data_IF_052694103773
#
_entry.id   IF_052694103773
#
_cell.length_a   1.000
_cell.length_b   1.000
_cell.length_c   1.000
_cell.angle_alpha   90.00
_cell.angle_beta   90.00
_cell.angle_gamma   90.00
#
_symmetry.space_group_name_H-M   'P 1'
#
loop_
_entity.id
_entity.type
_entity.pdbx_description
1 polymer ?
#
# COMPACT_ATOMS: atom_id res chain seq x y z
N UNK A 1 -53.66 15.25 -21.17
CA UNK A 1 -54.13 14.80 -19.86
C UNK A 1 -54.54 13.47 -20.35
N UNK A 2 -53.91 12.51 -20.23
CA UNK A 2 -54.74 10.26 -19.54
C UNK A 2 -53.50 10.43 -18.54
N UNK A 3 -54.61 9.79 -17.57
CA UNK A 3 -54.33 9.14 -16.07
C UNK A 3 -54.11 7.67 -16.14
N UNK A 4 -52.97 7.15 -15.63
CA UNK A 4 -52.76 5.86 -16.25
C UNK A 4 -53.30 5.54 -14.36
N UNK A 5 -54.10 4.63 -14.15
CA UNK A 5 -54.29 3.87 -13.14
C UNK A 5 -53.53 2.91 -12.93
N UNK A 6 -52.74 2.65 -11.61
CA UNK A 6 -52.11 1.44 -11.30
C UNK A 6 -52.40 0.32 -10.65
N UNK A 7 -53.07 -0.97 -11.06
CA UNK A 7 -53.47 -1.67 -10.38
C UNK A 7 -52.91 -2.38 -9.25
N UNK A 8 -53.05 -2.86 -7.96
CA UNK A 8 -52.70 -3.28 -6.79
C UNK A 8 -52.76 -4.48 -7.11
N UNK A 9 -51.94 -5.27 -7.31
CA UNK A 9 -51.55 -6.82 -7.10
C UNK A 9 -51.52 -7.12 -5.58
N UNK A 10 -52.58 -8.51 -5.13
CA UNK A 10 -52.42 -8.80 -3.95
C UNK A 10 -51.48 -9.82 -3.53
N UNK A 11 -51.08 -9.77 -2.65
CA UNK A 11 -50.44 -10.81 -2.10
C UNK A 11 -50.97 -12.16 -1.51
N UNK A 12 -50.62 -13.10 -3.07
CA UNK A 12 -51.20 -14.86 -2.41
C UNK A 12 -50.17 -15.47 -1.80
N UNK A 13 -50.64 -15.86 -0.29
CA UNK A 13 -49.65 -16.64 0.45
C UNK A 13 -50.43 -18.49 0.02
N UNK A 14 -49.09 -18.82 -0.48
CA UNK A 14 -49.64 -20.13 -0.94
C UNK A 14 -48.68 -21.09 -0.07
N UNK A 15 -49.79 -21.42 1.38
CA UNK A 15 -49.10 -22.55 2.37
C UNK A 15 -49.13 -23.90 2.10
N UNK A 16 -48.71 -24.47 1.90
CA UNK A 16 -48.02 -26.13 1.59
C UNK A 16 -48.02 -26.73 2.79
N UNK A 17 -48.85 -26.89 3.17
CA UNK A 17 -48.83 -28.36 4.53
C UNK A 17 -48.62 -29.28 3.88
N UNK A 18 -47.44 -30.17 4.49
CA UNK A 18 -46.68 -31.54 4.37
C UNK A 18 -46.86 -32.49 5.47
N UNK A 19 -48.19 -32.69 6.10
CA UNK A 19 -47.52 -33.52 7.54
C UNK A 19 -46.92 -34.85 7.09
N UNK A 20 -45.65 -35.16 7.60
CA UNK A 20 -44.82 -36.04 8.22
C UNK A 20 -44.98 -36.35 9.23
N UNK A 21 -45.04 -37.54 10.01
CA UNK A 21 -44.93 -37.56 11.38
C UNK A 21 -43.61 -37.98 11.82
N UNK A 22 -43.36 -37.23 13.04
CA UNK A 22 -41.78 -38.30 13.94
C UNK A 22 -40.92 -37.29 14.58
N UNK A 23 -41.09 -37.16 15.86
CA UNK A 23 -39.95 -36.34 16.52
C UNK A 23 -39.60 -35.17 16.51
N UNK A 24 -39.09 -34.39 17.44
CA UNK A 24 -39.03 -32.93 17.54
C UNK A 24 -37.85 -32.37 17.83
N UNK A 25 -37.26 -32.29 16.39
CA UNK A 25 -36.24 -31.56 16.62
C UNK A 25 -36.58 -30.35 15.92
N UNK A 26 -35.71 -28.87 16.63
CA UNK A 26 -35.35 -27.46 16.34
C UNK A 26 -36.10 -27.29 14.78
N UNK A 27 -37.24 -26.30 14.49
CA UNK A 27 -37.17 -25.61 12.95
C UNK A 27 -36.07 -24.49 12.84
N UNK A 28 -35.51 -24.60 12.02
CA UNK A 28 -34.42 -23.65 11.73
C UNK A 28 -35.11 -22.67 10.78
N UNK A 29 -35.73 -21.64 10.98
CA UNK A 29 -36.18 -20.44 10.02
C UNK A 29 -34.93 -20.22 9.13
N UNK A 30 -34.80 -20.58 7.94
CA UNK A 30 -34.30 -20.14 7.07
C UNK A 30 -34.86 -18.43 6.14
N UNK A 31 -34.49 -17.35 6.62
CA UNK A 31 -34.91 -16.01 5.82
C UNK A 31 -34.63 -16.37 4.46
N UNK A 32 -35.85 -16.46 3.85
CA UNK A 32 -34.94 -16.21 2.15
C UNK A 32 -35.12 -14.54 2.03
N UNK A 33 -34.08 -14.30 1.85
CA UNK A 33 -33.94 -12.83 1.00
C UNK A 33 -34.21 -13.13 -0.74
N UNK A 34 -35.32 -12.76 -0.68
CA UNK A 34 -35.79 -12.23 -2.15
C UNK A 34 -35.21 -11.00 -2.68
N UNK A 35 -33.40 -11.19 -3.57
CA UNK A 35 -33.38 -10.12 -4.15
C UNK A 35 -34.09 -9.75 -5.41
N UNK A 36 -34.66 -9.09 -5.37
CA UNK A 36 -35.91 -8.01 -6.45
C UNK A 36 -34.94 -8.23 -7.72
N UNK A 37 -34.95 -8.76 -8.76
CA UNK A 37 -35.19 -9.16 -9.91
C UNK A 37 -34.93 -8.15 -10.91
N UNK A 38 -34.26 -6.95 -11.19
CA UNK A 38 -34.04 -5.48 -11.58
C UNK A 38 -34.22 -6.59 -13.02
N UNK A 39 -35.13 -6.31 -13.82
CA UNK A 39 -35.01 -6.45 -15.48
C UNK A 39 -34.19 -5.62 -16.14
N UNK A 40 -33.18 -5.45 -16.21
CA UNK A 40 -32.33 -4.33 -17.44
C UNK A 40 -32.27 -4.95 -19.12
N UNK A 41 -33.50 -3.89 -19.91
CA UNK A 41 -33.42 -4.05 -20.79
C UNK A 41 -31.86 -3.92 -21.62
N UNK A 42 -31.14 -4.89 -21.85
CA UNK A 42 -29.87 -4.94 -23.00
C UNK A 42 -30.23 -4.65 -24.12
N UNK A 43 -29.39 -3.18 -24.30
CA UNK A 43 -29.43 -2.53 -25.87
C UNK A 43 -28.54 -3.98 -26.81
N UNK A 44 -29.60 -4.19 -27.81
CA UNK A 44 -29.17 -4.84 -29.17
C UNK A 44 -27.89 -3.91 -29.71
N UNK A 45 -26.54 -4.28 -29.91
CA UNK A 45 -25.93 -3.95 -30.34
C UNK A 45 -24.87 -2.49 -30.13
N UNK A 46 -24.16 -2.88 -29.47
CA UNK A 46 -23.19 -1.38 -30.20
C UNK A 46 -22.27 -0.76 -28.72
N UNK A 47 -22.95 -0.26 -27.74
CA UNK A 47 -22.21 0.43 -26.26
C UNK A 47 -22.45 -0.20 -25.35
N UNK A 48 -21.45 -0.60 -24.71
CA UNK A 48 -21.04 -0.91 -23.06
C UNK A 48 -21.69 -0.03 -22.78
N UNK A 49 -22.82 0.47 -21.69
CA UNK A 49 -22.61 1.26 -20.87
C UNK A 49 -22.10 0.98 -19.46
N UNK A 50 -20.75 1.75 -18.69
CA UNK A 50 -20.38 1.35 -17.83
C UNK A 50 -21.48 1.62 -16.63
N UNK A 51 -22.30 1.13 -15.95
CA UNK A 51 -22.55 2.13 -15.30
C UNK A 51 -21.78 1.96 -13.62
N UNK A 52 -21.04 3.29 -13.78
CA UNK A 52 -20.49 3.24 -11.94
C UNK A 52 -21.51 3.30 -11.00
N UNK A 53 -20.44 2.57 -10.08
CA UNK A 53 -20.96 2.65 -9.08
C UNK A 53 -20.88 3.50 -8.45
N UNK A 54 -21.94 4.11 -7.16
CA UNK A 54 -21.57 5.15 -6.66
C UNK A 54 -20.39 5.25 -5.92
N UNK A 55 -19.80 6.51 -6.00
CA UNK A 55 -17.97 6.64 -5.59
C UNK A 55 -16.76 6.19 -7.43
N UNK A 56 -17.24 5.87 -7.63
CA UNK A 56 -16.72 5.72 -9.12
C UNK A 56 -16.05 6.69 -10.02
N UNK A 57 -14.43 7.19 -9.91
CA UNK A 57 -14.19 8.08 -10.59
C UNK A 57 -14.11 9.33 -10.42
N UNK A 58 -14.95 9.37 -8.60
CA UNK A 58 -14.65 10.54 -7.64
C UNK A 58 -13.36 10.90 -7.67
N UNK A 59 -12.39 10.02 -7.28
CA UNK A 59 -11.07 10.76 -6.65
C UNK A 59 -10.05 10.87 -8.23
N UNK A 60 -10.56 10.42 -9.19
CA UNK A 60 -9.31 11.11 -10.25
C UNK A 60 -10.02 12.29 -11.13
N UNK A 61 -11.55 12.29 -10.86
CA UNK A 61 -11.96 13.48 -11.29
C UNK A 61 -11.74 14.87 -10.20
N UNK A 62 -11.84 14.42 -9.04
CA UNK A 62 -11.27 15.58 -7.93
C UNK A 62 -9.68 15.71 -8.08
N UNK A 63 -8.71 14.59 -8.53
CA UNK A 63 -7.49 15.01 -8.45
C UNK A 63 -7.03 15.96 -9.80
N UNK A 64 -7.66 15.63 -11.11
CA UNK A 64 -7.70 16.42 -12.12
C UNK A 64 -8.37 17.73 -11.88
N UNK A 65 -8.88 17.55 -11.12
CA UNK A 65 -9.55 19.07 -10.97
C UNK A 65 -9.26 20.29 -10.08
N UNK A 66 -8.43 19.60 -9.08
CA UNK A 66 -7.03 19.86 -8.13
C UNK A 66 -6.25 20.26 -8.74
N UNK A 67 -5.69 19.71 -10.13
CA UNK A 67 -4.30 19.52 -10.39
C UNK A 67 -3.32 18.85 -9.76
N UNK A 68 -3.42 18.06 -8.52
CA UNK A 68 -2.42 17.56 -7.84
C UNK A 68 -3.16 16.35 -7.21
N UNK A 69 -2.40 15.38 -6.98
CA UNK A 69 -2.23 14.34 -5.74
C UNK A 69 -2.32 14.16 -4.43
N UNK A 70 -3.51 14.16 -3.61
CA UNK A 70 -3.00 14.75 -2.40
C UNK A 70 -2.57 12.90 -1.49
N UNK A 71 -1.28 13.10 -1.42
CA UNK A 71 -0.73 11.96 -0.60
C UNK A 71 -0.30 11.90 1.13
N UNK A 72 -1.25 11.16 1.71
CA UNK A 72 -0.33 10.76 3.11
C UNK A 72 0.97 10.75 3.30
N UNK A 73 1.78 10.74 3.96
CA UNK A 73 2.64 10.22 3.89
C UNK A 73 4.25 10.63 5.06
N UNK A 74 4.88 10.60 4.87
CA UNK A 74 5.92 10.53 6.21
C UNK A 74 7.17 11.70 5.66
N UNK A 75 7.94 12.26 6.59
CA UNK A 75 9.18 13.47 6.03
C UNK A 75 10.29 13.39 7.28
N UNK A 76 10.13 11.94 7.67
CA UNK A 76 11.19 12.53 9.44
C UNK A 76 11.83 10.35 9.30
N UNK A 77 11.55 9.90 8.15
CA UNK A 77 12.31 8.25 7.81
C UNK A 77 12.92 8.40 6.31
N UNK A 78 14.63 8.26 6.85
CA UNK A 78 15.74 7.79 5.61
C UNK A 78 15.23 7.00 4.74
N UNK A 79 15.49 7.12 3.63
CA UNK A 79 15.06 6.43 2.58
C UNK A 79 13.59 5.92 1.97
N UNK A 80 12.73 6.12 2.84
CA UNK A 80 10.78 5.93 2.96
C UNK A 80 10.61 7.49 2.28
N UNK A 81 10.39 8.14 3.24
CA UNK A 81 9.84 9.63 3.17
C UNK A 81 10.62 10.56 4.04
N UNK A 82 11.71 11.67 3.58
CA UNK A 82 12.05 12.46 4.42
C UNK A 82 12.13 13.83 3.22
N UNK A 83 12.90 14.80 4.33
CA UNK A 83 13.16 16.02 3.81
C UNK A 83 15.04 15.76 3.33
N UNK A 84 14.86 16.67 2.00
CA UNK A 84 16.16 16.65 1.61
C UNK A 84 17.15 18.04 1.99
N UNK A 85 18.10 17.88 1.61
CA UNK A 85 18.95 19.42 2.02
C UNK A 85 18.05 20.93 1.65
N UNK A 86 16.85 20.47 0.64
CA UNK A 86 16.06 21.81 -0.29
C UNK A 86 15.08 22.07 0.50
N UNK A 87 14.56 21.17 1.33
CA UNK A 87 13.42 20.83 2.20
C UNK A 87 12.49 20.40 1.26
N UNK A 88 12.76 19.60 0.11
CA UNK A 88 11.74 19.08 -0.55
C UNK A 88 11.44 17.32 0.15
N UNK A 89 10.61 17.05 0.00
CA UNK A 89 10.16 16.10 0.41
C UNK A 89 10.94 14.75 -0.90
N UNK A 90 11.56 13.84 -0.34
CA UNK A 90 11.86 12.65 -1.43
C UNK A 90 11.54 11.64 -0.81
N UNK A 91 12.12 10.47 -0.91
CA UNK A 91 12.21 8.77 -0.76
C UNK A 91 11.48 7.90 -1.42
N UNK A 92 11.37 6.47 -1.04
CA UNK A 92 10.90 5.37 -1.71
C UNK A 92 9.37 5.91 -1.83
N UNK A 93 8.58 5.83 -0.74
CA UNK A 93 7.08 5.62 -0.60
C UNK A 93 6.49 7.36 -1.28
N UNK A 94 7.46 8.45 -1.38
CA UNK A 94 7.43 9.84 -1.97
C UNK A 94 7.07 9.69 -3.59
N UNK A 95 8.15 8.46 -4.35
CA UNK A 95 8.15 8.14 -5.82
C UNK A 95 7.25 7.52 -5.66
N UNK A 96 6.33 6.92 -5.20
CA UNK A 96 5.60 5.91 -5.36
C UNK A 96 4.13 6.92 -5.75
N UNK A 97 4.24 7.97 -4.62
CA UNK A 97 3.28 9.04 -5.41
C UNK A 97 3.03 9.55 -6.62
N UNK A 98 4.94 10.01 -6.95
CA UNK A 98 5.19 11.00 -7.93
C UNK A 98 4.70 10.10 -9.01
N UNK A 99 4.89 8.83 -9.24
CA UNK A 99 4.92 7.92 -10.24
C UNK A 99 3.17 7.94 -10.81
N UNK A 100 2.14 8.34 -9.85
CA UNK A 100 0.81 8.21 -9.79
C UNK A 100 0.64 9.43 -10.31
N UNK A 101 0.97 10.61 -9.70
CA UNK A 101 1.02 11.80 -10.53
C UNK A 101 1.11 11.94 -11.48
N UNK A 102 2.48 11.76 -12.04
CA UNK A 102 3.03 11.33 -13.56
C UNK A 102 1.80 10.81 -14.61
N UNK A 103 1.18 9.81 -13.99
CA UNK A 103 0.77 8.58 -14.59
C UNK A 103 -1.21 9.35 -15.27
N UNK A 104 -1.33 9.74 -14.10
CA UNK A 104 -2.65 10.54 -14.34
C UNK A 104 -2.22 12.39 -14.39
N UNK A 105 -2.18 13.04 -14.30
CA UNK A 105 -1.49 14.46 -14.65
C UNK A 105 -0.41 14.83 -15.60
N UNK A 106 0.34 13.93 -15.91
CA UNK A 106 1.47 14.31 -16.87
C UNK A 106 3.12 14.79 -15.97
N UNK A 107 2.88 15.06 -14.37
CA UNK A 107 3.27 16.43 -14.10
C UNK A 107 3.97 15.10 -12.55
N UNK A 108 5.45 14.53 -12.11
CA UNK A 108 5.69 14.26 -11.20
C UNK A 108 5.53 15.15 -10.27
N UNK A 109 5.55 16.26 -10.00
CA UNK A 109 5.47 17.38 -8.91
C UNK A 109 4.17 17.85 -8.97
N UNK A 110 3.21 17.52 -9.14
CA UNK A 110 1.93 17.54 -9.08
C UNK A 110 1.46 16.99 -7.42
N UNK A 111 2.25 16.74 -6.78
CA UNK A 111 1.78 15.94 -5.37
C UNK A 111 1.48 17.37 -4.21
N UNK A 112 1.09 16.94 -3.46
CA UNK A 112 0.69 17.24 -1.85
C UNK A 112 1.28 16.39 -1.31
N UNK A 113 2.01 15.92 -0.06
CA UNK A 113 2.57 15.00 0.88
C UNK A 113 2.16 16.03 2.16
N UNK A 114 0.92 15.30 3.04
CA UNK A 114 0.38 15.17 3.89
C UNK A 114 1.07 14.65 5.25
N UNK A 115 2.11 14.97 5.93
CA UNK A 115 2.88 13.79 7.00
C UNK A 115 1.71 13.50 8.14
N UNK A 116 1.54 12.15 8.46
CA UNK A 116 1.00 11.97 9.32
C UNK A 116 1.39 11.06 10.25
N UNK A 117 1.27 10.81 11.65
CA UNK A 117 1.23 10.03 12.19
C UNK A 117 1.12 8.51 12.14
N UNK A 118 1.38 7.45 12.98
CA UNK A 118 1.16 6.02 12.58
C UNK A 118 -0.51 5.82 12.99
N UNK A 119 -0.93 6.69 13.97
CA UNK A 119 -2.38 6.59 14.10
C UNK A 119 -3.20 7.22 13.54
N UNK A 120 -2.90 8.28 12.75
CA UNK A 120 -3.64 8.93 11.67
C UNK A 120 -3.75 8.72 9.98
N UNK A 121 -2.85 7.33 9.93
CA UNK A 121 -3.12 6.53 8.40
C UNK A 121 -4.70 6.30 7.96
N UNK A 122 -5.07 5.60 9.25
CA UNK A 122 -6.62 5.04 8.93
C UNK A 122 -7.82 6.07 8.62
N UNK A 123 -7.85 7.11 9.46
CA UNK A 123 -8.58 8.64 9.58
C UNK A 123 -8.49 9.26 7.95
N UNK A 124 -7.22 9.71 7.92
CA UNK A 124 -7.03 10.37 6.57
C UNK A 124 -7.35 9.27 5.23
N UNK A 125 -7.21 8.45 4.91
CA UNK A 125 -7.89 7.47 4.21
C UNK A 125 -9.15 7.66 4.12
N UNK A 126 -10.00 7.01 5.08
CA UNK A 126 -11.23 6.75 6.00
C UNK A 126 -11.97 8.26 5.15
N UNK A 127 -12.04 9.37 5.58
CA UNK A 127 -12.54 10.16 4.90
C UNK A 127 -12.77 11.12 3.78
N UNK A 128 -11.46 10.53 3.21
CA UNK A 128 -11.09 11.33 2.05
C UNK A 128 -9.98 12.53 1.81
N UNK A 129 -9.70 12.79 2.65
CA UNK A 129 -8.53 14.14 2.75
C UNK A 129 -7.98 14.18 2.08
N UNK A 130 -7.49 12.48 2.14
CA UNK A 130 -5.96 12.18 0.92
C UNK A 130 -6.45 11.20 -0.12
N UNK A 131 -6.04 11.12 -0.96
CA UNK A 131 -6.11 10.46 -2.15
C UNK A 131 -5.69 8.96 -2.59
N UNK A 132 -4.43 9.22 -1.93
CA UNK A 132 -3.61 7.97 -1.43
C UNK A 132 -2.63 8.07 -0.35
N UNK A 133 -2.23 7.05 0.42
CA UNK A 133 -1.46 6.39 1.71
C UNK A 133 -0.31 6.05 1.28
N UNK A 134 0.71 6.94 1.17
CA UNK A 134 1.84 5.51 0.99
C UNK A 134 3.03 5.81 1.93
N UNK A 135 3.39 5.31 2.98
CA UNK A 135 3.89 5.21 4.56
C UNK A 135 4.30 4.40 4.76
N UNK A 136 5.09 3.41 4.23
CA UNK A 136 5.18 2.09 5.08
C UNK A 136 4.42 1.82 5.79
N UNK A 137 3.14 1.07 5.26
CA UNK A 137 1.94 0.79 5.47
C UNK A 137 1.63 -0.51 5.48
N UNK A 138 1.96 -1.19 6.40
CA UNK A 138 1.59 -3.09 6.66
C UNK A 138 0.05 -3.17 6.57
N UNK A 139 -0.50 -3.94 5.14
CA UNK A 139 -1.24 -4.22 5.10
C UNK A 139 -1.43 -5.57 6.39
N UNK A 140 -2.82 -5.52 6.81
CA UNK A 140 -3.67 -6.58 7.63
C UNK A 140 -4.89 -6.64 7.14
N UNK A 141 -5.48 -8.01 7.35
CA UNK A 141 -7.48 -7.71 6.77
C UNK A 141 -7.84 -7.21 7.75
N UNK A 142 -7.61 -6.53 9.13
CA UNK A 142 -8.17 -5.35 9.72
C UNK A 142 -8.66 -4.10 9.04
N UNK A 143 -7.32 -3.77 8.69
CA UNK A 143 -7.06 -2.30 7.93
C UNK A 143 -7.40 -2.41 6.61
N UNK A 144 -7.40 -3.05 5.90
CA UNK A 144 -8.12 -3.23 4.89
C UNK A 144 -9.42 -3.35 4.89
N UNK A 145 -10.06 -4.26 5.38
CA UNK A 145 -11.60 -4.06 5.94
C UNK A 145 -12.15 -2.60 6.30
N UNK A 146 -10.82 -1.82 7.07
CA UNK A 146 -11.46 -0.84 7.51
C UNK A 146 -10.82 0.10 7.71
N UNK A 147 -10.06 0.53 6.65
CA UNK A 147 -9.17 1.92 6.12
C UNK A 147 -9.77 2.37 4.82
N UNK A 148 -9.52 1.57 3.73
CA UNK A 148 -9.29 1.77 2.15
C UNK A 148 -8.89 0.07 1.38
N UNK A 149 -8.77 0.80 0.24
CA UNK A 149 -8.29 -1.01 -0.10
C UNK A 149 -6.44 -0.60 -0.41
N UNK A 150 -6.14 -2.06 0.00
CA UNK A 150 -4.72 -1.98 -0.48
C UNK A 150 -4.68 -2.47 -1.60
N UNK A 151 -3.20 -1.63 -1.92
CA UNK A 151 -3.09 -2.49 -3.44
C UNK A 151 -2.20 -3.54 -3.61
N UNK A 152 -1.14 -3.33 -4.55
CA UNK A 152 -0.15 -4.58 -4.53
C UNK A 152 1.01 -4.11 -3.62
N UNK A 153 1.55 -5.04 -2.86
CA UNK A 153 2.62 -4.96 -1.78
C UNK A 153 3.97 -4.74 -2.45
N UNK A 154 4.44 -3.46 -2.13
CA UNK A 154 5.75 -2.67 -2.91
C UNK A 154 7.12 -2.94 -1.95
N UNK A 155 6.98 -3.52 -0.89
CA UNK A 155 7.82 -3.97 0.41
C UNK A 155 7.59 -4.82 1.27
N UNK A 156 8.56 -6.24 1.34
CA UNK A 156 8.17 -6.96 1.96
C UNK A 156 9.48 -6.91 3.03
N UNK A 157 8.58 -6.69 4.61
CA UNK A 157 9.39 -6.64 5.44
C UNK A 157 9.41 -7.53 6.69
N UNK A 158 9.88 -6.89 7.90
CA UNK A 158 9.23 -7.66 8.74
C UNK A 158 9.77 -6.75 10.28
N UNK A 159 9.33 -7.06 11.48
CA UNK A 159 9.87 -6.54 12.64
C UNK A 159 11.00 -7.15 12.99
N UNK A 160 11.75 -6.36 13.70
CA UNK A 160 12.83 -6.79 14.58
C UNK A 160 13.32 -6.16 16.33
N UNK A 161 14.03 -6.01 16.46
CA UNK A 161 14.63 -5.67 17.29
C UNK A 161 15.73 -4.54 17.66
N UNK A 162 15.89 -3.59 17.83
CA UNK A 162 17.44 -2.79 17.87
C UNK A 162 17.56 -2.38 19.31
N UNK A 163 18.82 -2.85 19.52
CA UNK A 163 19.36 -2.64 20.97
C UNK A 163 21.05 -1.88 20.96
N UNK A 164 21.57 -1.28 22.37
CA UNK A 164 22.88 -0.78 22.54
C UNK A 164 23.60 -1.85 22.36
N UNK A 165 24.96 -1.90 21.55
CA UNK A 165 25.89 -2.60 21.31
C UNK A 165 26.16 -3.05 22.98
N UNK A 166 27.06 -2.49 23.79
CA UNK A 166 27.26 -2.75 24.95
C UNK A 166 25.87 -3.08 26.17
N UNK A 167 24.55 -3.50 25.73
CA UNK A 167 23.46 -3.80 26.34
C UNK A 167 23.38 -5.36 27.14
N UNK A 168 24.28 -5.48 26.32
CA UNK A 168 24.42 -7.88 26.77
C UNK A 168 23.29 -8.28 26.24
N UNK A 169 22.28 -8.20 25.40
CA UNK A 169 21.42 -8.22 24.90
C UNK A 169 21.25 -8.62 23.17
N UNK A 170 21.65 -10.19 23.38
CA UNK A 170 21.58 -10.72 21.86
C UNK A 170 20.78 -11.37 21.30
N UNK A 171 19.53 -12.39 22.28
CA UNK A 171 18.81 -12.75 21.59
C UNK A 171 17.41 -12.23 22.61
N UNK A 172 16.14 -12.34 22.16
CA UNK A 172 14.80 -12.59 22.93
C UNK A 172 14.47 -12.89 24.04
N UNK A 173 15.35 -14.18 24.49
CA UNK A 173 15.54 -14.51 26.23
C UNK A 173 15.94 -13.61 26.97
N UNK A 174 16.96 -12.81 26.60
CA UNK A 174 18.03 -11.84 27.27
C UNK A 174 16.73 -10.62 27.17
N UNK A 175 15.40 -10.21 26.95
CA UNK A 175 14.89 -9.04 27.09
C UNK A 175 13.69 -9.33 28.08
N UNK A 176 13.86 -10.39 29.06
CA UNK A 176 12.91 -10.36 30.15
C UNK A 176 13.09 -9.69 31.12
N UNK A 177 11.91 -8.61 31.28
CA UNK A 177 11.79 -7.55 32.56
C UNK A 177 12.20 -5.92 31.53
N UNK A 178 12.77 -6.74 29.95
CA UNK A 178 13.62 -5.17 29.64
C UNK A 178 12.27 -4.07 29.15
N UNK A 179 12.63 -2.65 29.47
CA UNK A 179 11.75 -1.34 28.86
C UNK A 179 12.17 -1.19 27.09
N UNK A 180 10.92 -1.55 26.40
CA UNK A 180 10.92 -1.50 25.03
C UNK A 180 10.51 0.15 24.51
N UNK A 181 10.72 0.82 23.73
CA UNK A 181 10.34 1.73 23.04
C UNK A 181 9.62 1.40 21.58
N UNK A 182 8.30 2.09 21.57
CA UNK A 182 7.15 1.17 20.63
C UNK A 182 6.94 2.93 20.07
N UNK A 183 6.27 2.90 19.13
CA UNK A 183 5.31 3.90 18.48
C UNK A 183 3.96 3.39 18.41
N UNK A 184 2.81 4.25 18.92
CA UNK A 184 1.29 3.76 19.77
C UNK A 184 0.67 3.18 17.98
N UNK A 185 -0.22 2.88 17.71
CA UNK A 185 -1.37 2.45 16.53
C UNK A 185 -0.29 1.86 15.32
N UNK A 186 0.62 0.97 15.57
CA UNK A 186 0.97 0.29 14.66
C UNK A 186 0.94 -1.43 14.57
N UNK A 187 1.11 -2.45 13.79
CA UNK A 187 1.58 -3.28 14.04
C UNK A 187 2.17 -3.49 14.84
N UNK A 188 3.69 -3.25 14.80
CA UNK A 188 4.70 -3.53 15.51
C UNK A 188 4.43 -3.74 17.56
N UNK A 189 3.59 -2.76 17.93
CA UNK A 189 3.22 -2.14 19.17
C UNK A 189 1.95 -3.86 19.60
N UNK A 190 1.63 -4.28 18.43
CA UNK A 190 0.90 -5.42 18.50
C UNK A 190 1.56 -7.00 18.62
N UNK A 191 2.39 -6.66 17.96
CA UNK A 191 2.80 -8.25 17.63
C UNK A 191 3.90 -8.01 18.80
N UNK A 192 4.90 -6.88 19.17
CA UNK A 192 5.34 -6.97 20.86
C UNK A 192 4.90 -7.69 21.78
N UNK A 193 3.67 -7.43 22.21
CA UNK A 193 2.78 -7.86 22.98
C UNK A 193 2.76 -9.53 22.89
N UNK A 194 1.98 -9.78 21.86
CA UNK A 194 2.29 -11.10 20.89
C UNK A 194 3.26 -11.53 21.33
N UNK A 195 4.34 -11.48 21.16
CA UNK A 195 5.64 -11.97 21.20
C UNK A 195 6.16 -12.77 22.30
N UNK A 196 6.36 -11.25 23.46
CA UNK A 196 6.63 -11.42 24.41
C UNK A 196 5.87 -12.88 25.59
N UNK A 197 4.24 -12.29 25.42
CA UNK A 197 3.09 -13.56 25.75
C UNK A 197 3.27 -14.75 25.59
N UNK A 198 3.39 -14.69 23.96
CA UNK A 198 3.86 -16.54 23.58
C UNK A 198 4.98 -17.38 24.17
N UNK A 199 6.16 -16.32 24.38
CA UNK A 199 7.60 -16.61 25.17
C UNK A 199 7.42 -16.81 27.17
N UNK A 200 6.32 -16.07 27.36
CA UNK A 200 6.17 -15.68 28.75
C UNK A 200 7.55 -15.50 29.43
N UNK A 201 7.61 -13.92 28.72
CA UNK A 201 8.55 -13.32 29.14
C UNK A 201 7.69 -12.23 29.18
N UNK A 202 8.40 -11.33 30.10
CA UNK A 202 7.96 -9.55 31.02
C UNK A 202 8.71 -8.67 29.84
N UNK A 203 7.72 -7.31 30.41
CA UNK A 203 8.14 -6.50 29.76
C UNK A 203 7.44 -5.19 29.94
N UNK A 204 8.54 -4.09 29.82
CA UNK A 204 8.02 -2.48 30.23
C UNK A 204 7.49 -1.96 28.32
N UNK A 205 6.83 -1.70 27.92
CA UNK A 205 6.43 -1.34 27.25
C UNK A 205 6.46 0.80 27.29
N UNK A 206 7.06 1.22 26.56
CA UNK A 206 7.50 2.63 26.89
C UNK A 206 6.81 3.43 25.15
N UNK A 207 5.44 3.72 25.20
CA UNK A 207 5.02 3.95 24.02
C UNK A 207 4.85 5.90 23.52
N UNK A 208 4.67 5.86 22.56
CA UNK A 208 5.29 7.17 22.04
C UNK A 208 4.33 7.21 20.69
N UNK A 209 3.76 8.63 20.43
CA UNK A 209 2.51 8.76 19.52
C UNK A 209 3.52 9.00 17.69
N UNK A 210 4.50 9.84 18.02
CA UNK A 210 5.58 10.10 16.94
C UNK A 210 6.97 9.24 17.39
N UNK A 211 7.06 8.89 15.80
CA UNK A 211 8.56 7.91 15.56
C UNK A 211 9.70 8.69 16.25
N UNK A 212 9.61 10.24 15.95
CA UNK A 212 10.97 10.70 16.90
C UNK A 212 11.10 10.57 17.94
N UNK A 213 10.24 10.54 18.41
CA UNK A 213 10.05 10.61 20.47
C UNK A 213 10.26 9.18 20.78
N UNK A 214 10.15 8.10 20.02
CA UNK A 214 10.78 6.43 20.19
C UNK A 214 11.67 6.85 20.33
N UNK A 215 12.80 6.92 19.28
CA UNK A 215 14.17 6.72 18.87
C UNK A 215 14.89 7.83 19.25
N UNK A 216 15.08 8.74 20.25
CA UNK A 216 15.27 10.34 20.84
C UNK A 216 15.27 9.32 22.17
N UNK A 217 14.31 8.56 22.51
CA UNK A 217 14.42 8.14 23.78
C UNK A 217 14.69 6.89 24.08
N UNK A 218 15.08 6.04 22.52
CA UNK A 218 15.98 4.81 23.31
C UNK A 218 17.72 5.45 22.62
N UNK A 219 18.23 6.20 21.60
CA UNK A 219 19.28 6.96 22.26
C UNK A 219 19.93 7.76 23.38
N UNK A 220 18.73 8.25 23.97
CA UNK A 220 19.22 8.68 25.16
C UNK A 220 19.17 7.47 26.65
N UNK A 221 18.87 6.71 25.58
CA UNK A 221 18.84 5.47 26.83
C UNK A 221 17.57 5.16 27.83
N UNK A 222 16.82 5.55 27.54
CA UNK A 222 15.31 5.37 28.27
C UNK A 222 14.90 4.09 28.15
N UNK A 223 15.00 3.72 26.62
CA UNK A 223 14.61 2.41 26.82
C UNK A 223 15.83 1.37 26.32
N UNK A 224 15.59 -0.20 26.98
CA UNK A 224 16.73 -1.16 26.75
C UNK A 224 16.56 -1.10 25.16
N UNK A 225 15.91 -1.66 25.04
CA UNK A 225 15.21 -1.99 23.36
C UNK A 225 14.56 -1.27 22.64
N UNK A 226 14.50 -0.95 21.40
CA UNK A 226 13.72 -0.37 20.81
C UNK A 226 12.69 -1.79 19.39
N UNK A 227 11.70 -1.09 18.78
CA UNK A 227 11.28 -2.44 17.62
C UNK A 227 10.34 -1.93 16.58
N UNK A 228 10.67 -2.22 15.72
CA UNK A 228 10.14 -1.53 14.15
C UNK A 228 10.21 -2.41 13.26
N UNK A 229 9.52 -2.25 12.12
CA UNK A 229 10.18 -2.75 10.93
C UNK A 229 11.85 -2.34 10.91
N UNK A 230 12.13 -3.88 10.30
CA UNK A 230 13.97 -3.82 10.46
C UNK A 230 14.38 -2.63 9.02
N UNK A 231 13.56 -2.48 8.22
CA UNK A 231 14.22 -1.36 7.05
C UNK A 231 14.03 -0.24 7.93
N UNK A 232 13.26 -0.01 8.93
CA UNK A 232 12.71 1.31 9.21
C UNK A 232 14.16 1.51 10.80
N UNK A 233 14.38 0.47 11.32
CA UNK A 233 15.64 0.02 12.39
C UNK A 233 17.01 0.43 11.30
N UNK A 234 16.81 -0.45 10.33
CA UNK A 234 17.79 0.31 9.38
C UNK A 234 18.37 1.38 9.27
N UNK A 235 17.17 2.21 8.61
CA UNK A 235 17.13 3.54 8.58
C UNK A 235 17.05 4.60 9.65
N UNK A 236 16.72 4.35 10.66
CA UNK A 236 17.28 5.38 11.91
C UNK A 236 18.66 4.75 12.34
N UNK A 237 19.69 3.48 12.40
CA UNK A 237 20.55 3.33 12.54
C UNK A 237 21.39 3.92 12.02
N UNK A 238 21.53 3.83 10.75
CA UNK A 238 22.10 4.57 9.57
C UNK A 238 21.72 6.44 9.94
N UNK A 239 20.93 6.95 10.31
CA UNK A 239 20.89 8.28 10.57
C UNK A 239 21.54 8.54 12.45
N UNK A 240 22.11 7.24 13.05
CA UNK A 240 22.57 7.84 14.20
C UNK A 240 23.72 8.78 14.57
N UNK A 241 24.26 9.23 15.30
CA UNK A 241 25.74 10.14 15.22
C UNK A 241 26.75 8.91 15.05
N UNK A 242 26.43 7.52 15.87
CA UNK A 242 27.19 6.40 16.44
C UNK A 242 26.56 5.26 15.46
N UNK A 243 26.12 4.76 14.34
CA UNK A 243 25.37 3.58 13.72
C UNK A 243 25.92 2.47 14.31
N UNK A 244 27.61 2.49 14.54
CA UNK A 244 27.89 1.13 15.19
C UNK A 244 27.33 0.73 16.80
N UNK A 245 27.18 2.03 17.64
CA UNK A 245 26.57 1.58 18.55
C UNK A 245 25.68 0.86 18.65
N UNK A 246 25.13 0.84 17.83
CA UNK A 246 23.49 -0.33 17.89
C UNK A 246 23.65 -1.70 16.88
N UNK A 247 22.30 -2.20 17.50
CA UNK A 247 22.57 -3.76 16.50
C UNK A 247 21.28 -4.38 16.27
N UNK A 248 20.79 -4.49 15.20
CA UNK A 248 19.44 -4.86 14.95
C UNK A 248 19.83 -6.52 15.18
N UNK A 249 18.79 -6.90 16.10
CA UNK A 249 19.41 -8.18 16.04
C UNK A 249 18.78 -9.27 14.78
N UNK A 250 18.81 -10.41 15.07
CA UNK A 250 18.74 -11.31 13.17
C UNK A 250 17.86 -12.15 13.30
N UNK A 251 16.64 -11.63 14.59
CA UNK A 251 15.29 -12.31 14.40
C UNK A 251 14.29 -11.87 13.75
N UNK A 252 13.18 -12.05 13.23
CA UNK A 252 12.29 -11.29 12.59
C UNK A 252 10.59 -12.22 13.49
N UNK A 253 10.18 -11.23 14.12
CA UNK A 253 8.87 -11.72 14.99
C UNK A 253 7.33 -11.52 13.79
N UNK A 254 7.48 -10.59 12.97
CA UNK A 254 6.30 -10.96 11.98
C UNK A 254 6.65 -10.90 10.50
N UNK A 255 5.42 -10.61 9.53
CA UNK A 255 5.34 -10.65 8.16
C UNK A 255 4.87 -8.95 8.01
N UNK A 256 5.47 -7.93 7.86
CA UNK A 256 5.17 -6.76 7.40
C UNK A 256 5.15 -6.33 6.28
N UNK A 257 4.16 -6.49 5.15
CA UNK A 257 4.24 -6.68 3.72
C UNK A 257 3.42 -4.48 3.35
N UNK A 258 4.39 -3.86 3.21
CA UNK A 258 3.92 -2.85 3.34
C UNK A 258 3.62 -2.44 1.54
N UNK A 259 2.33 -1.59 1.69
CA UNK A 259 1.09 -1.41 0.95
C UNK A 259 0.69 -0.32 0.43
N UNK A 260 0.42 0.72 -0.36
CA UNK A 260 -0.27 1.89 -0.63
C UNK A 260 -1.44 2.01 -0.36
N UNK A 261 -2.45 2.68 -0.06
CA UNK A 261 -3.86 2.37 0.43
C UNK A 261 -4.42 3.76 -0.37
N UNK A 262 -5.30 3.27 -0.91
CA UNK A 262 -6.46 4.28 -1.53
C UNK A 262 -8.28 3.80 -0.92
N UNK A 263 -8.67 5.49 -1.26
CA UNK A 263 -9.65 5.34 0.00
C UNK A 263 -11.01 3.83 -0.48
N UNK A 264 -12.06 3.36 -0.12
CA UNK A 264 -13.16 2.56 -0.56
C UNK A 264 -14.12 2.81 -1.13
N UNK A 265 -14.50 2.37 -2.12
CA UNK A 265 -15.46 2.82 -3.05
C UNK A 265 -15.03 3.31 -4.41
N UNK A 266 -13.81 3.78 -4.27
CA UNK A 266 -13.20 4.00 -5.90
C UNK A 266 -12.73 3.29 -6.43
N UNK A 267 -13.55 1.99 -7.43
CA UNK A 267 -12.20 1.16 -8.06
C UNK A 267 -11.58 1.61 -9.20
N UNK A 268 -11.88 2.87 -9.58
CA UNK A 268 -11.58 3.17 -10.99
C UNK A 268 -9.88 3.52 -10.44
N UNK A 269 -9.58 4.34 -9.31
CA UNK A 269 -8.77 5.00 -8.66
C UNK A 269 -7.78 3.93 -8.08
N UNK A 270 -8.58 2.85 -7.54
CA UNK A 270 -7.48 1.91 -7.12
C UNK A 270 -7.27 0.88 -8.11
N UNK A 271 -7.43 0.63 -9.32
CA UNK A 271 -6.94 0.34 -10.61
C UNK A 271 -5.89 1.02 -10.75
N UNK A 272 -6.39 2.48 -11.49
CA UNK A 272 -5.02 3.15 -11.27
C UNK A 272 -3.80 2.89 -10.53
N UNK A 273 -3.71 3.53 -9.05
CA UNK A 273 -2.82 3.18 -8.54
C UNK A 273 -2.17 1.94 -8.62
N UNK A 274 -3.12 0.83 -9.13
CA UNK A 274 -2.62 -0.73 -8.70
C UNK A 274 -1.52 -0.54 -10.17
N UNK A 275 -2.43 -0.25 -11.27
CA UNK A 275 -1.50 -0.73 -12.62
C UNK A 275 -0.53 0.36 -12.59
N UNK A 276 -0.17 1.52 -11.88
CA UNK A 276 0.82 2.41 -11.94
C UNK A 276 2.16 1.69 -11.10
N UNK A 277 1.93 0.68 -9.75
CA UNK A 277 2.72 -0.19 -9.53
C UNK A 277 3.14 -0.88 -10.05
N UNK A 278 2.42 -1.75 -10.94
CA UNK A 278 2.69 -2.89 -11.81
C UNK A 278 3.68 -2.80 -13.42
N UNK A 279 2.93 -1.24 -13.39
CA UNK A 279 4.26 -0.81 -14.45
C UNK A 279 5.53 -0.53 -14.04
N UNK A 280 5.78 0.23 -12.87
CA UNK A 280 7.37 0.23 -12.34
C UNK A 280 7.94 -1.52 -11.75
N UNK A 281 6.71 -2.11 -11.61
CA UNK A 281 7.44 -3.88 -11.31
C UNK A 281 7.81 -4.59 -12.75
N UNK A 282 7.04 -4.17 -13.63
CA UNK A 282 7.04 -5.36 -14.76
C UNK A 282 7.73 -4.80 -16.04
N UNK A 283 8.28 -3.17 -15.71
CA UNK A 283 9.77 -2.66 -16.29
C UNK A 283 11.36 -3.27 -15.54
N UNK A 284 11.43 -3.69 -14.68
CA UNK A 284 12.50 -4.14 -14.05
C UNK A 284 12.69 -5.92 -14.58
N UNK A 285 11.47 -6.67 -15.19
CA UNK A 285 11.75 -7.54 -15.90
C UNK A 285 12.62 -7.69 -16.88
N UNK A 286 13.58 -8.47 -17.08
CA UNK A 286 14.63 -8.79 -17.81
C UNK A 286 14.50 -9.11 -19.20
N UNK A 287 12.73 -9.71 -18.83
CA UNK A 287 11.90 -10.80 -20.28
C UNK A 287 11.43 -9.56 -20.90
N UNK A 288 11.83 -8.17 -20.67
CA UNK A 288 11.11 -7.29 -21.68
C UNK A 288 11.84 -6.28 -22.19
N UNK A 289 13.59 -6.37 -22.03
CA UNK A 289 14.64 -5.41 -22.14
C UNK A 289 14.36 -4.42 -20.80
N UNK A 290 15.11 -5.01 -19.52
CA UNK A 290 15.36 -3.71 -18.73
C UNK A 290 14.99 -2.23 -18.93
N UNK A 291 13.70 -1.26 -18.81
CA UNK A 291 12.92 -0.52 -18.84
C UNK A 291 13.46 0.25 -18.02
N UNK A 292 14.06 1.48 -18.12
CA UNK A 292 15.37 2.67 -17.19
C UNK A 292 14.39 3.90 -17.28
N UNK A 293 14.64 4.59 -16.57
CA UNK A 293 14.32 5.87 -16.67
C UNK A 293 15.14 6.55 -17.81
N UNK A 294 15.87 6.35 -18.38
CA UNK A 294 16.84 6.55 -19.32
C UNK A 294 17.01 6.08 -20.46
N UNK A 295 15.92 4.95 -20.52
CA UNK A 295 15.58 4.31 -22.20
C UNK A 295 14.34 4.39 -22.41
N UNK A 296 13.55 5.35 -21.72
CA UNK A 296 11.97 4.67 -22.20
C UNK A 296 11.73 5.25 -23.46
N UNK A 297 12.53 6.44 -24.67
CA UNK A 297 12.18 6.66 -25.37
C UNK A 297 13.08 5.88 -26.46
N UNK A 298 13.78 5.31 -26.54
CA UNK A 298 14.76 4.25 -27.35
C UNK A 298 13.67 3.21 -26.87
N UNK A 299 12.87 2.65 -26.34
CA UNK A 299 12.30 1.41 -25.88
C UNK A 299 11.25 2.02 -26.66
N UNK A 300 10.17 3.22 -26.37
CA UNK A 300 9.31 3.89 -27.60
C UNK A 300 9.67 3.30 -28.61
N UNK A 301 10.75 4.00 -29.32
CA UNK A 301 10.62 4.30 -30.83
C UNK A 301 11.35 2.77 -31.62
N UNK A 302 11.90 1.83 -30.40
CA UNK A 302 12.02 0.20 -30.72
C UNK A 302 11.05 -0.74 -31.41
N UNK A 303 11.56 -1.54 -31.84
CA UNK A 303 10.33 -2.97 -32.40
C UNK A 303 10.41 -4.16 -30.68
N UNK A 304 10.56 -3.68 -30.01
CA UNK A 304 10.62 -4.47 -28.58
C UNK A 304 8.83 -3.90 -28.37
N UNK A 305 8.50 -5.34 -29.03
CA UNK A 305 6.42 -4.98 -28.67
C UNK A 305 6.49 -5.08 -27.13
N UNK A 306 7.38 -6.39 -26.57
CA UNK A 306 6.62 -6.48 -24.93
C UNK A 306 7.13 -5.41 -24.21
N UNK A 307 8.53 -4.25 -24.40
CA UNK A 307 8.65 -3.49 -23.66
C UNK A 307 7.94 -1.95 -24.01
N UNK A 308 7.14 -1.93 -25.27
CA UNK A 308 6.35 -0.70 -25.81
C UNK A 308 4.93 -1.32 -25.17
N UNK A 309 4.32 -2.79 -24.66
CA UNK A 309 3.71 -2.84 -23.94
C UNK A 309 3.12 -2.85 -22.80
N UNK A 310 4.33 -2.52 -21.89
CA UNK A 310 4.51 -2.40 -20.41
C UNK A 310 4.74 -0.59 -19.92
N UNK A 311 4.91 -0.15 -21.14
CA UNK A 311 5.00 1.70 -21.20
C UNK A 311 3.78 1.81 -21.89
N UNK A 312 2.35 1.05 -22.08
CA UNK A 312 1.50 1.67 -23.00
C UNK A 312 1.34 2.23 -24.08
N UNK A 313 1.94 1.51 -25.21
CA UNK A 313 2.36 2.13 -26.22
C UNK A 313 1.73 1.09 -27.41
N UNK A 314 1.60 -0.07 -27.00
CA UNK A 314 0.68 -1.23 -27.33
C UNK A 314 -0.58 -1.75 -26.81
N UNK A 315 -1.96 -1.44 -27.74
CA UNK A 315 -3.46 -1.64 -27.66
C UNK A 315 -3.68 -0.98 -26.68
N UNK A 316 -4.98 -1.26 -26.41
CA UNK A 316 -5.91 -0.51 -24.92
C UNK A 316 -5.45 -1.28 -24.34
N UNK A 317 -4.84 -1.10 -22.87
CA UNK A 317 -4.10 -1.76 -21.53
C UNK A 317 -5.08 -1.32 -20.36
N UNK A 318 -6.35 -0.94 -20.88
CA UNK A 318 -7.21 -0.16 -19.73
C UNK A 318 -7.80 1.01 -19.70
N UNK A 319 -6.46 2.18 -20.46
CA UNK A 319 -6.52 3.42 -19.66
C UNK A 319 -7.58 3.81 -20.43
N UNK A 320 -8.21 3.50 -21.76
CA UNK A 320 -9.61 4.44 -21.77
C UNK A 320 -10.78 4.37 -20.77
N UNK A 321 -10.83 2.82 -20.64
CA UNK A 321 -11.92 2.89 -19.40
C UNK A 321 -11.36 3.48 -18.03
N UNK A 322 -10.15 3.79 -17.74
CA UNK A 322 -9.88 4.39 -16.37
C UNK A 322 -9.81 5.43 -16.80
N UNK A 323 -10.08 6.52 -18.02
CA UNK A 323 -9.97 7.34 -18.10
C UNK A 323 -8.40 8.42 -18.14
N UNK A 324 -7.43 7.98 -18.75
CA UNK A 324 -6.90 8.13 -18.86
C UNK A 324 -6.06 8.08 -20.27
N UNK A 325 -4.74 8.93 -20.47
CA UNK A 325 -3.76 8.99 -21.58
C UNK A 325 -3.16 7.28 -21.94
N UNK A 326 -2.94 7.14 -22.99
CA UNK A 326 -2.01 5.90 -23.33
C UNK A 326 -0.79 5.96 -22.91
N UNK A 327 -0.14 7.04 -22.68
CA UNK A 327 1.42 7.14 -22.12
C UNK A 327 1.22 7.81 -20.55
N UNK A 328 -0.04 7.17 -19.81
CA UNK A 328 0.27 7.09 -18.55
C UNK A 328 1.71 6.69 -17.92
N UNK A 329 1.38 5.18 -17.94
CA UNK A 329 2.32 4.22 -17.47
C UNK A 329 3.57 5.08 -17.84
N UNK A 330 4.22 5.02 -19.26
CA UNK A 330 5.71 5.89 -20.04
C UNK A 330 5.84 7.07 -18.81
N UNK A 331 4.72 8.08 -18.94
CA UNK A 331 5.30 8.98 -17.63
C UNK A 331 4.99 8.92 -16.52
N UNK A 332 4.42 7.46 -15.89
CA UNK A 332 5.13 7.17 -14.77
C UNK A 332 6.91 6.80 -14.24
N UNK A 333 7.02 6.06 -15.52
CA UNK A 333 8.15 5.60 -15.66
C UNK A 333 9.10 6.76 -15.75
N UNK A 334 8.88 7.98 -16.63
CA UNK A 334 9.75 8.65 -17.08
C UNK A 334 10.06 9.31 -15.63
N UNK A 335 9.10 9.75 -15.07
CA UNK A 335 8.97 10.14 -14.01
C UNK A 335 10.19 9.66 -12.69
N UNK A 336 10.05 8.54 -12.07
CA UNK A 336 10.65 7.84 -11.08
C UNK A 336 11.32 6.56 -11.93
N UNK A 337 11.48 6.04 -12.94
CA UNK A 337 12.22 4.55 -12.69
C UNK A 337 11.54 3.73 -12.39
N UNK A 338 11.89 2.52 -12.97
CA UNK A 338 11.13 1.41 -12.64
C UNK A 338 11.78 0.77 -11.22
N UNK A 339 11.12 -0.25 -10.80
CA UNK A 339 10.96 -0.54 -9.25
C UNK A 339 12.05 -0.49 -8.58
N UNK A 340 13.18 -1.76 -9.26
CA UNK A 340 15.02 -1.72 -9.01
C UNK A 340 15.93 0.10 -8.69
N UNK A 341 15.17 0.65 -9.74
CA UNK A 341 15.73 2.28 -9.92
C UNK A 341 15.41 3.03 -8.57
N UNK A 342 14.10 3.03 -8.40
CA UNK A 342 13.69 3.38 -7.01
C UNK A 342 14.26 3.00 -5.66
N UNK A 343 13.92 1.97 -5.73
CA UNK A 343 15.12 1.15 -4.59
C UNK A 343 16.17 1.47 -4.67
N UNK A 344 16.85 1.30 -5.20
CA UNK A 344 18.73 1.59 -5.39
C UNK A 344 18.72 2.74 -5.56
N UNK A 345 17.63 3.94 -5.90
CA UNK A 345 17.99 5.71 -5.46
C UNK A 345 18.39 5.66 -4.09
N UNK A 346 17.90 5.05 -3.29
CA UNK A 346 17.46 5.30 -1.81
C UNK A 346 18.02 4.07 -0.92
N UNK A 347 18.31 3.07 -1.13
CA UNK A 347 18.79 1.79 0.14
C UNK A 347 19.75 0.96 -1.14
N UNK A 348 19.64 1.38 -2.48
CA UNK A 348 20.77 0.51 -3.10
C UNK A 348 22.33 0.68 -2.47
N UNK A 349 23.45 0.01 -2.85
CA UNK A 349 24.80 -0.05 -2.39
C UNK A 349 25.16 1.36 -2.56
N UNK A 350 24.47 2.05 -3.66
CA UNK A 350 25.33 3.58 -3.64
C UNK A 350 23.69 4.45 -3.42
N UNK A 351 22.89 4.07 -2.96
CA UNK A 351 21.58 4.60 -2.54
C UNK A 351 22.09 6.30 -2.02
N UNK A 352 21.46 6.87 -1.66
CA UNK A 352 21.37 7.92 -1.30
C UNK A 352 21.10 8.50 0.27
N UNK A 353 20.36 6.92 0.89
CA UNK A 353 19.94 7.64 1.82
C UNK A 353 20.97 6.39 2.85
N UNK A 354 20.99 5.31 2.99
CA UNK A 354 21.18 4.20 3.30
C UNK A 354 21.84 2.69 2.39
N UNK A 355 22.04 1.86 3.02
CA UNK A 355 22.52 0.42 2.27
C UNK A 355 21.79 -0.06 2.87
N UNK A 356 20.49 -1.13 2.51
CA UNK A 356 19.78 -2.10 2.18
C UNK A 356 19.86 -3.08 1.55
N UNK A 357 20.30 -4.43 1.55
CA UNK A 357 20.21 -5.96 0.75
C UNK A 357 18.67 -5.86 0.54
N UNK A 358 18.14 -5.75 -1.10
CA UNK A 358 16.69 -5.84 -1.58
C UNK A 358 15.86 -7.36 -0.81
N UNK A 359 16.82 -8.21 -0.60
CA UNK A 359 16.59 -9.78 0.09
C UNK A 359 15.09 -9.95 -0.91
N UNK A 360 14.14 -10.17 -0.15
CA UNK A 360 12.38 -10.42 -0.49
C UNK A 360 11.78 -9.62 -1.42
N UNK A 361 12.48 -8.33 -1.26
CA UNK A 361 12.32 -7.20 -2.54
C UNK A 361 13.30 -7.21 -3.19
N UNK A 362 13.84 -8.45 -4.15
CA UNK A 362 14.45 -8.72 -5.43
C UNK A 362 13.30 -8.80 -6.47
N UNK A 363 13.32 -8.48 -7.60
CA UNK A 363 12.36 -9.08 -8.63
C UNK A 363 12.12 -10.27 -8.55
N UNK A 364 11.25 -10.89 -9.21
CA UNK A 364 10.68 -12.37 -8.79
C UNK A 364 11.84 -13.18 -9.92
N UNK A 365 12.00 -12.72 -10.66
CA UNK A 365 13.51 -13.81 -11.59
C UNK A 365 14.77 -13.57 -10.93
N UNK A 366 14.84 -13.12 -9.88
CA UNK A 366 16.01 -13.24 -9.53
C UNK A 366 15.82 -13.78 -7.84
N UNK A 367 15.09 -13.96 -7.56
CA UNK A 367 14.36 -15.13 -6.80
C UNK A 367 13.86 -14.27 -5.36
N UNK A 368 13.21 -13.14 -5.85
CA UNK A 368 12.44 -11.87 -4.36
C UNK A 368 11.00 -12.68 -4.76
N UNK A 369 10.08 -11.59 -4.17
CA UNK A 369 8.68 -11.58 -3.91
C UNK A 369 8.20 -10.42 -4.88
N UNK A 370 8.68 -9.58 -5.20
CA UNK A 370 8.34 -8.18 -6.43
C UNK A 370 8.17 -9.32 -7.40
N UNK A 371 6.45 -9.37 -7.57
CA UNK A 371 5.68 -10.06 -8.93
C UNK A 371 4.73 -8.94 -9.42
N UNK A 372 4.74 -8.24 -10.61
CA UNK A 372 3.84 -8.01 -11.20
C UNK A 372 2.58 -9.10 -11.96
N UNK A 373 1.51 -8.82 -12.08
CA UNK A 373 0.61 -9.91 -13.63
C UNK A 373 1.10 -8.94 -14.89
N UNK A 374 0.85 -9.26 -15.92
CA UNK A 374 1.04 -8.75 -17.39
C UNK A 374 0.58 -7.62 -17.44
N UNK A 375 0.57 -6.18 -18.09
CA UNK A 375 -0.22 -5.54 -18.62
C UNK A 375 -0.16 -5.99 -20.27
N UNK A 376 -1.74 -6.00 -20.53
CA UNK A 376 -1.86 -6.00 -22.04
C UNK A 376 -3.36 -5.52 -21.89
#
# INVERSE_FOLDING_TARGET
MRKLFLPLAGLMILAVLLAACGSPSGVETVEVVVTEIVEVEVPTEGEVQVVNAPGYGEVLARVQERGRVVCAGRTDLLGFGYLNADGGNIGFDIDLCRAVAAAVLGDPEAIEIVPVTAAERGPVIQTGEVDLLSRNVTWTSSRDAQWGNFTNVMFYDGQGYMVRGDSGIESQDDMDGASVCVTSGTTTEKNLAADFRERGLDFEAVIFEDTASVYNAFFEGRCDVTTSDRSQLAAVQAGADNPDDYVILPMIISKEPLTPVVPHGDDQWFDIVKLVMYALINAENPAYGPITQANIDEVLASENIKGRTVLGAEGDWGYSSLGLGADALANALRAVGNYGEIYNRYMGPDGIAFTLPRGLNEHWTEGGMIYAPPIK
#
